data_IF_316389952995
#
_entry.id   IF_316389952995
#
_cell.length_a   1.000
_cell.length_b   1.000
_cell.length_c   1.000
_cell.angle_alpha   90.00
_cell.angle_beta   90.00
_cell.angle_gamma   90.00
#
_symmetry.space_group_name_H-M   'P 1'
#
loop_
_entity.id
_entity.type
_entity.pdbx_description
1 polymer ?
#
# COMPACT_ATOMS: atom_id res chain seq x y z
N UNK A 1 -21.44 19.74 -38.52
CA UNK A 1 -20.57 18.71 -38.37
C UNK A 1 -19.57 19.04 -37.51
N UNK A 2 -18.64 19.91 -37.12
CA UNK A 2 -17.97 20.54 -36.13
C UNK A 2 -18.06 20.19 -34.55
N UNK A 3 -19.23 20.21 -34.19
CA UNK A 3 -20.27 20.30 -32.70
C UNK A 3 -20.08 18.72 -32.25
N UNK A 4 -20.59 17.81 -33.53
CA UNK A 4 -20.61 16.59 -33.08
C UNK A 4 -18.70 15.65 -32.92
N UNK A 5 -18.26 16.15 -33.08
CA UNK A 5 -16.91 15.87 -33.49
C UNK A 5 -16.41 16.52 -31.85
N UNK A 6 -16.62 17.62 -31.53
CA UNK A 6 -16.02 18.63 -30.30
C UNK A 6 -16.64 17.69 -29.21
N UNK A 7 -17.95 17.60 -29.02
CA UNK A 7 -18.84 15.98 -28.13
C UNK A 7 -17.96 15.04 -28.29
N UNK A 8 -17.52 14.69 -28.90
CA UNK A 8 -16.96 13.06 -29.19
C UNK A 8 -15.62 13.04 -28.36
N UNK A 9 -14.57 14.25 -28.63
CA UNK A 9 -13.44 14.28 -28.03
C UNK A 9 -13.54 14.74 -26.54
N UNK A 10 -14.63 15.02 -26.10
CA UNK A 10 -15.09 16.08 -24.81
C UNK A 10 -14.92 14.63 -24.01
N UNK A 11 -15.85 13.69 -24.87
CA UNK A 11 -16.20 12.49 -24.12
C UNK A 11 -15.07 11.36 -23.85
N UNK A 12 -14.05 11.24 -25.29
CA UNK A 12 -13.07 10.80 -24.64
C UNK A 12 -11.52 11.45 -24.31
N UNK A 13 -12.08 12.40 -23.79
CA UNK A 13 -10.77 13.01 -22.61
C UNK A 13 -11.44 12.88 -21.24
N UNK A 14 -12.73 12.89 -21.01
CA UNK A 14 -12.95 12.76 -19.73
C UNK A 14 -13.02 11.39 -19.48
N UNK A 15 -13.25 10.17 -20.32
CA UNK A 15 -13.12 8.65 -20.54
C UNK A 15 -11.54 8.45 -19.88
N UNK A 16 -10.46 9.07 -20.33
CA UNK A 16 -8.86 9.24 -20.22
C UNK A 16 -8.74 9.50 -19.16
N UNK A 17 -9.16 10.64 -18.41
CA UNK A 17 -9.00 11.21 -17.35
C UNK A 17 -9.57 10.63 -15.95
N UNK A 18 -10.38 9.82 -16.15
CA UNK A 18 -11.27 8.91 -14.90
C UNK A 18 -10.58 7.61 -15.10
N UNK A 19 -10.03 7.05 -16.24
CA UNK A 19 -9.29 5.94 -15.96
C UNK A 19 -7.72 6.26 -15.53
N UNK A 20 -6.98 7.13 -15.48
CA UNK A 20 -5.70 7.85 -15.27
C UNK A 20 -6.10 8.12 -13.65
N UNK A 21 -7.10 8.60 -13.14
CA UNK A 21 -7.01 9.13 -12.17
C UNK A 21 -7.47 7.69 -11.61
N UNK A 22 -8.22 6.82 -11.55
CA UNK A 22 -8.35 5.49 -10.84
C UNK A 22 -7.45 4.17 -11.15
N UNK A 23 -6.01 4.63 -12.22
CA UNK A 23 -5.05 4.09 -12.25
C UNK A 23 -4.56 4.26 -10.86
N UNK A 24 -4.17 5.94 -10.96
CA UNK A 24 -3.49 6.57 -9.80
C UNK A 24 -3.81 6.10 -8.45
N UNK A 25 -4.92 6.18 -7.99
CA UNK A 25 -5.22 5.62 -7.26
C UNK A 25 -5.06 4.03 -6.57
N UNK A 26 -4.55 3.23 -7.99
CA UNK A 26 -4.29 1.70 -7.67
C UNK A 26 -3.12 1.73 -7.14
N UNK A 27 -1.79 2.88 -7.33
CA UNK A 27 -0.29 2.67 -7.68
C UNK A 27 -0.49 2.36 -6.26
N UNK A 28 0.07 0.96 -5.29
CA UNK A 28 0.33 0.97 -3.84
C UNK A 28 2.07 1.54 -3.64
N UNK A 29 2.02 2.71 -3.10
CA UNK A 29 3.50 2.88 -2.94
C UNK A 29 4.08 1.94 -2.73
N UNK A 30 5.50 1.27 -3.38
CA UNK A 30 6.14 0.46 -3.04
C UNK A 30 7.35 0.52 -2.38
N UNK A 31 6.68 1.34 -0.93
CA UNK A 31 7.98 2.03 -0.25
C UNK A 31 8.19 1.15 1.21
N UNK A 32 9.67 0.40 1.23
CA UNK A 32 9.62 -0.07 2.29
C UNK A 32 8.77 0.44 3.85
N UNK A 33 8.30 -0.88 4.38
CA UNK A 33 7.87 -0.50 5.62
C UNK A 33 8.79 -0.80 6.42
N UNK A 34 8.15 -0.14 7.77
CA UNK A 34 8.95 -0.52 9.10
C UNK A 34 7.75 -1.15 10.40
N UNK A 35 8.07 -2.72 10.11
CA UNK A 35 7.17 -3.17 11.08
C UNK A 35 7.61 -3.31 12.49
N UNK A 36 6.98 -3.22 13.76
CA UNK A 36 7.38 -2.95 14.92
C UNK A 36 7.44 -4.28 15.84
N UNK A 37 8.32 -5.21 15.58
CA UNK A 37 8.34 -6.57 16.80
C UNK A 37 7.57 -6.55 18.12
N UNK A 38 6.62 -7.15 18.12
CA UNK A 38 5.45 -7.55 18.91
C UNK A 38 4.82 -6.48 19.58
N UNK A 39 4.54 -5.10 18.56
CA UNK A 39 3.59 -4.23 18.28
C UNK A 39 3.97 -3.67 19.96
N UNK A 40 3.33 -3.46 20.58
CA UNK A 40 3.07 -2.84 21.88
C UNK A 40 3.31 -3.30 23.15
N UNK A 41 3.58 -4.67 22.79
CA UNK A 41 4.35 -5.95 23.89
C UNK A 41 6.06 -5.73 23.57
N UNK A 42 6.49 -5.18 22.57
CA UNK A 42 7.33 -4.73 22.14
C UNK A 42 8.56 -6.22 22.06
N UNK A 43 10.19 -6.08 22.24
CA UNK A 43 10.81 -6.99 22.04
C UNK A 43 11.26 -7.64 23.37
N UNK A 44 10.97 -8.97 23.97
CA UNK A 44 11.15 -9.05 25.51
C UNK A 44 10.81 -10.91 25.46
N UNK A 45 11.28 -11.70 26.15
CA UNK A 45 11.43 -12.73 26.33
C UNK A 45 10.55 -13.16 27.75
N UNK A 46 9.57 -12.41 28.05
CA UNK A 46 8.66 -12.85 29.03
C UNK A 46 7.01 -13.41 29.00
N UNK A 47 7.00 -13.04 27.35
CA UNK A 47 5.75 -13.69 26.70
C UNK A 47 5.74 -15.33 26.30
N UNK A 48 4.39 -15.77 25.85
CA UNK A 48 4.36 -16.83 25.55
C UNK A 48 5.46 -17.44 24.32
N UNK A 49 6.04 -18.73 24.17
CA UNK A 49 6.39 -19.03 22.98
C UNK A 49 6.04 -18.98 21.75
N UNK A 50 4.62 -18.86 21.13
CA UNK A 50 4.07 -18.23 20.04
C UNK A 50 3.68 -17.50 19.68
N UNK A 51 4.68 -16.19 20.63
CA UNK A 51 4.09 -14.63 20.54
C UNK A 51 4.15 -14.35 19.62
N UNK A 52 5.88 -14.86 18.96
CA UNK A 52 6.39 -14.18 18.06
C UNK A 52 6.27 -14.10 16.41
N UNK A 53 5.90 -15.75 16.85
CA UNK A 53 5.41 -16.79 15.54
C UNK A 53 4.28 -16.21 15.37
N UNK A 54 2.83 -15.90 16.01
CA UNK A 54 1.38 -15.67 16.00
C UNK A 54 1.85 -13.68 15.61
N UNK A 55 2.72 -12.95 16.27
CA UNK A 55 3.25 -11.60 15.27
C UNK A 55 3.60 -11.92 13.80
N UNK A 56 4.41 -12.49 13.42
CA UNK A 56 5.19 -13.14 12.35
C UNK A 56 4.16 -13.38 10.97
N UNK A 57 3.17 -14.00 11.83
CA UNK A 57 2.05 -14.70 10.91
C UNK A 57 0.50 -13.25 9.96
N UNK A 58 0.63 -12.12 11.55
CA UNK A 58 0.16 -11.19 10.84
C UNK A 58 0.41 -10.16 10.02
N UNK A 59 1.89 -10.12 9.19
CA UNK A 59 2.45 -9.40 8.64
C UNK A 59 3.03 -9.84 7.59
N UNK A 60 2.70 -9.21 6.14
CA UNK A 60 3.44 -9.89 4.64
C UNK A 60 5.05 -8.82 4.57
N UNK A 61 6.15 -9.51 4.71
CA UNK A 61 7.83 -8.94 4.39
C UNK A 61 7.69 -8.61 3.06
N UNK A 62 8.11 -7.66 3.14
CA UNK A 62 8.58 -7.38 1.33
C UNK A 62 10.49 -6.77 1.51
N UNK A 63 10.56 -7.34 0.14
CA UNK A 63 12.55 -6.69 0.44
C UNK A 63 12.34 -5.78 -0.01
N UNK A 64 13.07 -5.08 1.25
CA UNK A 64 13.49 -3.47 1.95
C UNK A 64 12.79 -3.53 3.63
N UNK A 65 12.03 -4.13 3.67
CA UNK A 65 11.33 -3.34 4.81
C UNK A 65 12.62 -3.13 6.44
N UNK A 66 12.07 -3.13 7.07
CA UNK A 66 12.50 -3.31 8.24
C UNK A 66 11.96 -3.69 9.71
N UNK A 67 12.48 -5.32 10.35
CA UNK A 67 11.92 -5.32 11.56
C UNK A 67 12.62 -4.39 12.81
N UNK A 68 11.82 -3.83 13.72
CA UNK A 68 12.50 -2.85 14.30
C UNK A 68 11.61 -1.64 14.92
N UNK A 69 12.61 -0.59 15.28
CA UNK A 69 12.13 0.86 15.52
C UNK A 69 13.41 1.30 14.26
N UNK A 70 12.36 2.83 13.32
CA UNK A 70 13.82 3.78 12.67
C UNK A 70 14.04 4.52 13.62
N UNK A 71 15.45 4.18 13.45
CA UNK A 71 16.65 5.05 14.65
C UNK A 71 16.84 6.59 13.53
#
# INVERSE_FOLDING_TARGET
MASKLVSRNVRAAVVVIVIAATAALIIERAGAETHTVGGASGWTNTLAPEFYTSWAANHTFKVGDILGNLQ
#
